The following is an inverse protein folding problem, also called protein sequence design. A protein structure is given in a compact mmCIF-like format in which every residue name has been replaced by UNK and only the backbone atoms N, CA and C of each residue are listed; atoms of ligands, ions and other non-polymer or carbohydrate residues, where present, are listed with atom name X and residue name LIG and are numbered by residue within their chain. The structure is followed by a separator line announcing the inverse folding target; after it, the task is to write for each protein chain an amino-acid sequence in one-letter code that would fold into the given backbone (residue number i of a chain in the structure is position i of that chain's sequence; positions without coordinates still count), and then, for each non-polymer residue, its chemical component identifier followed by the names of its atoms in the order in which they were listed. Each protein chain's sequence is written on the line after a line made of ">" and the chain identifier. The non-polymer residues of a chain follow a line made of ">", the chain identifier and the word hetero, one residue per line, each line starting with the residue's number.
data_IF_771441645549
#
_entry.id   IF_771441645549
#
_cell.length_a   1.000
_cell.length_b   1.000
_cell.length_c   1.000
_cell.angle_alpha   90.00
_cell.angle_beta   90.00
_cell.angle_gamma   90.00
#
_symmetry.space_group_name_H-M   'P 1'
#
loop_
_entity.id
_entity.type
_entity.pdbx_description
1 polymer ?
#
# COMPACT_ATOMS: atom_id res chain seq x y z
N UNK A 1 -21.46 1.10 -21.03
CA UNK A 1 -20.41 0.49 -21.99
C UNK A 1 -19.22 0.60 -22.25
N UNK A 2 -18.63 -0.17 -21.13
CA UNK A 2 -16.74 0.28 -21.11
C UNK A 2 -15.78 0.49 -22.01
N UNK A 3 -15.63 1.20 -23.03
CA UNK A 3 -14.41 0.85 -23.78
C UNK A 3 -13.22 0.76 -22.99
N UNK A 4 -12.39 -0.39 -23.06
CA UNK A 4 -11.66 -0.89 -22.36
C UNK A 4 -10.35 0.01 -22.95
N UNK A 5 -9.54 0.36 -22.03
CA UNK A 5 -8.44 0.91 -22.97
C UNK A 5 -7.20 -0.22 -23.19
N UNK A 6 -6.97 -0.63 -24.38
CA UNK A 6 -6.52 -1.55 -25.47
C UNK A 6 -4.55 -0.97 -25.04
N UNK A 7 -4.32 -1.53 -24.91
CA UNK A 7 -2.44 -1.43 -25.12
C UNK A 7 -2.35 -1.83 -26.77
N UNK A 8 -1.23 -0.99 -27.20
CA UNK A 8 -0.62 -1.17 -28.56
C UNK A 8 -0.62 -2.75 -29.42
N UNK A 9 -0.86 -4.08 -28.07
CA UNK A 9 -0.90 -5.27 -28.58
C UNK A 9 -2.52 -6.26 -28.08
N UNK A 10 -3.43 -5.20 -28.22
CA UNK A 10 -4.57 -5.63 -28.51
C UNK A 10 -5.01 -6.24 -26.99
N UNK A 11 -4.38 -6.80 -26.10
CA UNK A 11 -4.53 -7.01 -24.89
C UNK A 11 -5.31 -6.09 -23.86
N UNK A 12 -6.57 -6.92 -23.09
CA UNK A 12 -6.79 -5.86 -21.96
C UNK A 12 -6.05 -5.70 -21.49
N UNK A 13 -6.19 -4.34 -20.12
CA UNK A 13 -4.91 -4.41 -19.21
C UNK A 13 -5.18 -5.45 -18.16
N UNK A 14 -6.09 -5.58 -17.81
CA UNK A 14 -6.35 -7.30 -16.89
C UNK A 14 -5.47 -8.20 -17.64
N UNK A 15 -5.59 -8.49 -18.72
CA UNK A 15 -5.11 -10.00 -19.67
C UNK A 15 -3.47 -9.53 -19.18
N UNK A 16 -3.04 -8.40 -19.29
CA UNK A 16 -1.48 -7.77 -19.63
C UNK A 16 -0.57 -8.64 -19.11
N UNK A 17 0.64 -9.32 -19.56
CA UNK A 17 1.78 -10.23 -19.36
C UNK A 17 2.69 -9.41 -18.43
N UNK A 18 2.98 -8.08 -18.75
CA UNK A 18 3.59 -7.57 -18.08
C UNK A 18 3.24 -6.66 -16.63
N UNK A 19 1.50 -6.04 -16.67
CA UNK A 19 0.85 -5.87 -15.52
C UNK A 19 0.61 -7.46 -14.66
N UNK A 20 0.92 -8.43 -14.75
CA UNK A 20 0.94 -9.70 -14.04
C UNK A 20 2.15 -10.33 -13.64
N UNK A 21 3.47 -9.91 -14.09
CA UNK A 21 5.19 -10.15 -13.56
C UNK A 21 4.95 -8.87 -12.69
N UNK A 22 4.61 -7.62 -12.97
CA UNK A 22 4.84 -6.78 -11.69
C UNK A 22 4.06 -7.45 -10.27
N UNK A 23 2.77 -8.07 -10.80
CA UNK A 23 2.05 -8.14 -9.00
C UNK A 23 2.68 -9.83 -8.73
N UNK A 24 3.54 -10.49 -9.64
CA UNK A 24 3.98 -11.84 -9.23
C UNK A 24 5.40 -11.02 -8.52
N UNK A 25 6.37 -10.43 -8.88
CA UNK A 25 7.65 -9.93 -8.28
C UNK A 25 7.15 -9.21 -6.95
N UNK A 26 6.20 -7.99 -7.52
CA UNK A 26 5.85 -7.29 -6.05
C UNK A 26 5.11 -8.37 -4.82
N UNK A 27 4.54 -9.71 -5.28
CA UNK A 27 4.40 -10.18 -4.70
C UNK A 27 2.18 -10.05 -4.20
N UNK A 28 2.10 -9.33 -5.00
CA UNK A 28 0.93 -8.90 -5.02
C UNK A 28 -0.12 -9.78 -5.61
N UNK A 29 0.32 -11.03 -6.04
CA UNK A 29 -0.80 -11.93 -6.88
C UNK A 29 -2.14 -11.92 -6.16
N UNK A 30 -2.80 -11.59 -6.93
CA UNK A 30 -4.19 -12.19 -7.01
C UNK A 30 -4.29 -13.38 -8.28
N UNK A 31 -4.31 -14.68 -7.75
CA UNK A 31 -4.19 -15.73 -8.48
C UNK A 31 -5.23 -15.37 -9.71
N UNK A 32 -4.77 -15.81 -11.17
CA UNK A 32 -4.75 -17.43 -11.25
C UNK A 32 -3.85 -17.48 -13.17
N UNK A 33 -3.79 -18.80 -13.14
CA UNK A 33 -4.38 -19.53 -14.62
C UNK A 33 -4.64 -21.05 -14.09
N UNK A 34 -6.09 -21.24 -14.10
CA UNK A 34 -6.20 -22.76 -14.00
C UNK A 34 -7.21 -23.52 -12.75
N UNK A 35 -7.60 -23.21 -11.76
CA UNK A 35 -8.59 -24.15 -10.44
C UNK A 35 -9.17 -23.20 -9.82
N UNK A 36 -11.12 -23.57 -10.18
CA UNK A 36 -11.91 -22.89 -9.51
C UNK A 36 -11.45 -21.94 -8.34
N UNK A 37 -11.28 -20.46 -7.76
CA UNK A 37 -11.35 -19.83 -7.22
C UNK A 37 -12.23 -20.22 -6.04
N UNK A 38 -11.98 -20.59 -4.95
CA UNK A 38 -12.72 -20.99 -3.84
C UNK A 38 -13.45 -19.93 -2.98
N UNK A 39 -14.53 -19.42 -2.98
CA UNK A 39 -15.51 -18.02 -2.87
C UNK A 39 -14.79 -17.62 -1.23
N UNK A 40 -14.32 -18.68 -0.38
CA UNK A 40 -13.92 -18.44 0.74
C UNK A 40 -12.21 -17.78 1.04
N UNK A 41 -11.66 -17.81 -0.33
CA UNK A 41 -10.76 -16.76 -0.46
C UNK A 41 -10.21 -15.54 -0.93
N UNK A 42 -11.42 -15.58 -1.88
CA UNK A 42 -11.72 -14.51 -2.52
C UNK A 42 -11.86 -12.85 -1.26
N UNK A 43 -11.13 -11.79 -2.38
CA UNK A 43 -11.34 -10.74 -0.84
C UNK A 43 -12.71 -10.70 -0.33
N UNK A 44 -13.85 -10.33 -1.65
CA UNK A 44 -15.41 -10.47 -1.35
C UNK A 44 -15.44 -11.25 -0.28
N UNK A 45 -15.10 -12.53 -0.58
CA UNK A 45 -15.89 -13.65 1.13
C UNK A 45 -15.00 -13.39 2.21
N UNK A 46 -13.75 -13.12 1.94
CA UNK A 46 -12.78 -12.27 3.22
C UNK A 46 -13.53 -11.16 4.14
N UNK A 47 -14.37 -10.39 2.99
CA UNK A 47 -14.92 -9.34 3.94
C UNK A 47 -16.35 -9.21 4.33
N UNK A 48 -16.70 -10.12 3.60
CA UNK A 48 -18.26 -10.62 3.43
C UNK A 48 -18.52 -11.85 5.16
N UNK A 49 -17.69 -12.70 5.22
CA UNK A 49 -17.22 -13.31 6.48
C UNK A 49 -16.52 -12.71 7.47
N UNK A 50 -15.94 -11.50 7.65
CA UNK A 50 -15.36 -10.75 8.85
C UNK A 50 -16.72 -10.10 8.82
N UNK A 51 -17.64 -9.28 8.02
CA UNK A 51 -18.82 -8.82 8.23
C UNK A 51 -19.92 -9.67 8.84
N UNK A 52 -20.22 -11.17 9.02
CA UNK A 52 -20.54 -11.88 9.84
C UNK A 52 -19.78 -12.17 11.47
N UNK A 53 -18.85 -11.51 11.83
CA UNK A 53 -18.10 -12.14 13.06
C UNK A 53 -17.05 -12.70 12.47
N UNK A 54 -16.76 -13.41 11.68
CA UNK A 54 -15.03 -13.93 11.76
C UNK A 54 -14.26 -13.66 11.60
N UNK A 55 -13.64 -13.50 12.88
CA UNK A 55 -12.32 -12.26 13.06
C UNK A 55 -10.99 -12.90 12.04
N UNK A 56 -10.98 -14.80 11.66
CA UNK A 56 -9.85 -14.76 11.19
C UNK A 56 -9.68 -14.37 9.51
N UNK A 57 -10.86 -13.80 9.55
CA UNK A 57 -11.10 -13.58 7.93
C UNK A 57 -10.49 -12.11 7.66
N UNK A 58 -10.71 -11.55 8.55
CA UNK A 58 -9.78 -10.38 8.94
C UNK A 58 -8.24 -10.26 8.76
N UNK A 59 -7.44 -11.36 9.82
CA UNK A 59 -6.31 -11.88 9.75
C UNK A 59 -5.48 -12.32 8.19
N UNK A 60 -7.00 -12.38 7.47
CA UNK A 60 -6.31 -12.52 5.80
C UNK A 60 -6.08 -11.79 4.99
N UNK A 61 -6.86 -11.16 5.64
CA UNK A 61 -7.06 -9.81 4.47
C UNK A 61 -5.46 -8.55 5.04
N UNK A 62 -5.50 -8.99 6.51
CA UNK A 62 -4.06 -7.80 7.15
C UNK A 62 -3.09 -8.64 5.67
N UNK A 63 -3.25 -10.13 6.02
CA UNK A 63 -2.22 -10.80 5.82
C UNK A 63 -1.74 -10.55 3.96
N UNK A 64 -2.99 -10.61 3.35
CA UNK A 64 -2.70 -10.51 1.94
C UNK A 64 -2.96 -8.57 1.37
N UNK A 65 -3.01 -7.41 2.33
CA UNK A 65 -2.57 -6.40 1.96
C UNK A 65 -1.59 -5.72 2.47
N UNK A 66 -1.38 -6.41 3.85
CA UNK A 66 -0.41 -5.28 4.66
C UNK A 66 1.19 -4.88 3.43
N UNK A 67 1.91 -5.99 2.45
CA UNK A 67 2.66 -5.78 2.12
C UNK A 67 2.99 -4.17 1.17
N UNK A 68 1.40 -4.32 0.30
CA UNK A 68 0.98 -3.76 -0.46
C UNK A 68 0.97 -1.89 0.10
N UNK A 69 0.41 -2.01 1.12
CA UNK A 69 -0.05 -1.32 1.97
C UNK A 69 1.34 -0.33 2.91
N UNK A 70 1.70 -0.76 2.88
CA UNK A 70 3.61 -0.58 3.45
C UNK A 70 4.17 0.17 2.80
N UNK A 71 4.43 -0.59 1.16
CA UNK A 71 4.91 0.57 0.40
C UNK A 71 4.09 1.88 -0.20
N UNK A 72 2.94 1.62 -0.06
CA UNK A 72 2.06 3.07 -0.41
C UNK A 72 2.37 4.08 1.24
N UNK A 73 1.95 3.14 2.28
CA UNK A 73 2.10 4.06 3.37
C UNK A 73 3.83 5.25 2.94
N UNK A 74 4.65 4.12 2.92
CA UNK A 74 5.92 4.62 2.76
C UNK A 74 5.98 5.95 2.06
N UNK A 75 5.17 5.79 0.77
CA UNK A 75 5.68 6.74 -0.14
C UNK A 75 4.53 8.11 -0.02
N UNK A 76 3.38 7.67 0.96
CA UNK A 76 2.72 9.20 1.43
C UNK A 76 3.22 9.74 2.52
N UNK A 77 3.88 8.91 3.42
CA UNK A 77 4.33 9.69 4.28
C UNK A 77 5.40 10.56 3.89
N UNK A 78 5.83 11.90 4.65
CA UNK A 78 6.70 12.54 4.60
C UNK A 78 8.11 12.34 5.13
N UNK A 79 8.99 12.62 4.26
CA UNK A 79 10.60 11.98 4.88
C UNK A 79 10.96 12.33 6.70
N UNK A 80 10.30 13.53 6.85
CA UNK A 80 9.75 13.90 8.42
C UNK A 80 9.41 13.33 9.33
N UNK A 81 7.97 12.82 8.64
CA UNK A 81 7.25 11.77 9.18
C UNK A 81 7.72 10.53 9.57
N UNK A 82 8.65 9.83 8.33
CA UNK A 82 9.13 9.00 8.34
C UNK A 82 10.52 8.59 8.81
N UNK A 83 10.91 9.55 9.60
CA UNK A 83 12.17 9.90 10.63
C UNK A 83 11.61 9.58 11.61
N UNK A 84 10.33 9.70 12.62
CA UNK A 84 9.63 9.82 13.65
C UNK A 84 8.44 9.16 14.02
N UNK A 85 8.04 8.12 12.67
CA UNK A 85 6.72 7.23 12.66
C UNK A 85 7.55 6.20 12.01
N UNK A 86 7.41 4.91 12.23
CA UNK A 86 8.05 3.55 11.29
C UNK A 86 6.12 3.25 10.69
N UNK A 87 6.48 2.72 9.26
CA UNK A 87 5.40 2.02 8.48
C UNK A 87 4.74 1.14 9.41
N UNK A 88 5.08 0.43 9.75
CA UNK A 88 4.47 -0.84 11.42
C UNK A 88 2.93 0.04 11.32
N UNK A 89 3.86 1.42 12.63
CA UNK A 89 2.86 2.21 13.61
C UNK A 89 1.39 2.66 12.65
N UNK A 90 1.50 2.82 11.47
CA UNK A 90 0.55 3.87 10.92
C UNK A 90 0.27 2.74 10.20
N UNK A 91 0.58 1.48 9.83
CA UNK A 91 -0.53 0.32 9.20
C UNK A 91 -1.41 -0.38 10.26
N UNK A 92 -0.82 -0.37 11.62
CA UNK A 92 -1.76 -0.78 12.48
C UNK A 92 -2.52 -0.26 12.64
N UNK A 93 -2.89 1.47 12.81
CA UNK A 93 -3.87 2.29 13.06
C UNK A 93 -4.93 1.99 11.76
N UNK A 94 -4.45 2.06 10.70
CA UNK A 94 -4.92 1.61 9.58
C UNK A 94 -5.57 0.43 9.84
N UNK A 95 -5.20 -0.36 9.97
CA UNK A 95 -6.25 -1.89 10.34
C UNK A 95 -6.95 -1.76 11.13
N UNK A 96 -6.85 -0.97 12.33
CA UNK A 96 -7.79 -1.10 13.67
C UNK A 96 -8.93 -0.28 12.93
N UNK A 97 -8.62 1.10 12.44
CA UNK A 97 -9.70 1.94 11.95
C UNK A 97 -10.49 0.93 10.67
N UNK A 98 -9.94 0.67 9.99
CA UNK A 98 -10.70 -0.64 9.20
C UNK A 98 -11.08 -1.61 9.56
N UNK A 99 -11.18 -2.45 10.56
CA UNK A 99 -11.82 -3.29 11.55
C UNK A 99 -13.19 -2.41 11.69
N UNK A 100 -13.09 -1.57 12.45
CA UNK A 100 -14.50 -0.72 12.96
C UNK A 100 -15.11 -0.01 12.00
N UNK A 101 -14.55 0.08 10.69
CA UNK A 101 -15.52 0.88 9.86
C UNK A 101 -15.60 -0.13 8.40
N UNK A 102 -15.45 -1.50 8.67
CA UNK A 102 -15.66 -2.20 7.80
C UNK A 102 -16.98 -2.50 6.82
N UNK A 103 -18.14 -2.52 8.40
CA UNK A 103 -19.41 -2.65 8.34
C UNK A 103 -20.37 -1.61 6.88
N UNK A 104 -19.27 -0.36 6.72
CA UNK A 104 -19.63 0.42 5.79
C UNK A 104 -18.84 0.29 4.42
N UNK A 105 -17.61 -0.37 4.54
CA UNK A 105 -17.68 -0.88 3.56
C UNK A 105 -18.39 -1.35 1.82
N UNK A 106 -18.22 -0.96 1.23
CA UNK A 106 -19.13 -1.86 0.20
C UNK A 106 -18.14 -2.33 -1.26
N UNK A 107 -17.91 -3.81 -1.79
CA UNK A 107 -16.99 -4.06 -2.63
C UNK A 107 -17.41 -3.89 -3.81
N UNK A 108 -16.97 -3.07 -4.86
CA UNK A 108 -17.58 -2.47 -6.13
C UNK A 108 -16.79 -3.26 -6.81
N UNK A 109 -15.19 -3.74 -6.94
CA UNK A 109 -14.35 -4.15 -7.58
C UNK A 109 -13.12 -5.06 -7.36
N UNK A 110 -12.18 -5.52 -8.02
CA UNK A 110 -10.60 -5.87 -7.02
C UNK A 110 -10.00 -5.09 -6.63
N UNK A 111 -10.35 -4.13 -6.70
CA UNK A 111 -8.95 -3.03 -6.29
C UNK A 111 -10.06 -2.62 -5.18
N UNK A 112 -11.21 -2.13 -5.20
CA UNK A 112 -11.96 -1.62 -4.22
C UNK A 112 -11.58 -1.39 -2.91
N UNK A 113 -10.99 -2.18 -2.16
CA UNK A 113 -10.38 -2.50 -1.00
C UNK A 113 -9.11 -1.90 -0.50
N UNK A 114 -8.67 -2.21 -1.42
CA UNK A 114 -7.51 -1.34 -1.46
C UNK A 114 -7.53 0.10 -1.54
N UNK A 115 -7.80 0.44 -2.75
CA UNK A 115 -8.44 1.75 -2.58
C UNK A 115 -9.23 2.46 -1.19
N UNK A 116 -9.77 1.56 -0.30
CA UNK A 116 -10.93 2.02 0.45
C UNK A 116 -9.52 2.23 1.78
N UNK A 117 -8.78 0.89 2.02
CA UNK A 117 -7.73 1.11 2.99
C UNK A 117 -6.61 2.32 2.35
N UNK A 118 -6.14 2.82 1.17
CA UNK A 118 -5.22 3.83 0.76
C UNK A 118 -5.92 5.06 1.46
N UNK A 119 -7.56 5.50 1.71
CA UNK A 119 -8.01 6.28 1.94
C UNK A 119 -8.34 6.48 3.45
N UNK A 120 -8.50 5.66 4.49
CA UNK A 120 -8.19 5.30 5.69
C UNK A 120 -6.30 5.91 6.12
N UNK A 121 -5.66 4.74 5.18
CA UNK A 121 -4.21 5.70 5.34
C UNK A 121 -3.91 6.85 5.28
N UNK A 122 -4.58 7.44 4.45
CA UNK A 122 -4.86 9.20 4.53
C UNK A 122 -4.57 10.05 5.74
N UNK A 123 -5.49 9.44 6.07
CA UNK A 123 -6.94 10.24 7.55
C UNK A 123 -5.64 9.59 8.60
N UNK A 124 -5.22 8.85 8.56
CA UNK A 124 -4.22 8.14 9.56
C UNK A 124 -3.03 8.65 9.50
N UNK A 125 -2.03 8.98 8.37
CA UNK A 125 -1.19 9.96 8.20
C UNK A 125 -1.03 11.32 8.48
N UNK A 126 -2.09 11.85 7.92
CA UNK A 126 -2.60 13.14 8.15
C UNK A 126 -2.80 13.35 10.24
N UNK A 127 -3.25 12.73 10.73
CA UNK A 127 -3.21 12.94 12.24
C UNK A 127 -2.15 12.46 12.69
N UNK A 128 -1.23 11.34 12.30
CA UNK A 128 -0.01 11.25 12.84
C UNK A 128 0.79 12.40 12.44
N UNK A 129 1.11 12.84 11.22
CA UNK A 129 1.64 14.45 11.21
C UNK A 129 1.50 15.44 11.83
N UNK A 130 0.06 15.43 12.34
CA UNK A 130 -0.32 16.75 13.36
C UNK A 130 0.14 16.46 14.76
N UNK A 131 -0.21 15.13 15.12
CA UNK A 131 0.14 14.56 16.43
C UNK A 131 1.65 15.34 16.69
N UNK A 132 2.50 14.96 15.74
CA UNK A 132 3.99 14.92 15.80
C UNK A 132 4.31 17.09 16.07
N UNK A 133 3.44 17.45 15.24
CA UNK A 133 3.61 19.29 15.04
C UNK A 133 3.34 19.72 16.58
N UNK A 134 2.32 19.07 17.05
CA UNK A 134 1.61 19.49 17.99
C UNK A 134 3.03 18.75 19.45
N UNK A 135 3.06 17.76 19.26
CA UNK A 135 4.29 17.46 20.05
C UNK A 135 5.67 17.77 20.24
N UNK A 136 5.80 18.18 19.21
CA UNK A 136 7.11 18.88 18.76
C UNK A 136 7.15 20.64 19.26
N UNK A 137 5.53 21.15 19.07
CA UNK A 137 5.76 22.44 19.37
C UNK A 137 5.15 22.65 21.32
N UNK A 138 4.55 21.90 21.96
CA UNK A 138 4.88 21.34 23.00
C UNK A 138 6.18 20.84 24.16
N UNK A 139 6.94 20.47 22.84
CA UNK A 139 8.56 19.92 23.35
C UNK A 139 9.66 21.45 23.15
N UNK A 140 9.09 22.23 22.29
CA UNK A 140 10.04 23.65 21.47
C UNK A 140 9.59 24.40 22.71
N UNK A 141 8.10 24.63 23.12
CA UNK A 141 7.75 25.43 24.63
C UNK A 141 8.46 25.08 25.88
N UNK A 142 7.98 23.41 26.00
CA UNK A 142 8.89 22.81 27.43
C UNK A 142 10.35 23.29 27.44
N UNK A 143 11.18 23.08 25.76
CA UNK A 143 12.62 23.42 26.07
C UNK A 143 13.00 24.42 26.55
N UNK A 144 12.05 25.68 26.25
CA UNK A 144 11.80 26.68 26.78
C UNK A 144 11.71 27.14 28.12
N UNK A 145 11.46 25.95 29.06
CA UNK A 145 10.82 26.33 30.12
C UNK A 145 11.56 24.98 31.27
N UNK A 146 11.93 24.31 30.92
CA UNK A 146 12.48 23.51 31.56
C UNK A 146 14.58 22.95 31.42
N UNK A 147 15.27 23.87 32.01
CA UNK A 147 16.34 23.31 32.64
C UNK A 147 15.86 21.97 34.06
N UNK A 148 16.29 21.08 34.29
CA UNK A 148 16.83 20.03 35.10
C UNK A 148 15.51 18.75 35.02
N UNK A 149 15.96 17.64 34.95
CA UNK A 149 15.86 16.53 35.57
C UNK A 149 14.52 15.27 35.36
N UNK A 150 14.85 13.98 34.36
CA UNK A 150 14.91 13.15 35.47
C UNK A 150 14.49 11.78 34.09
N UNK A 151 15.16 10.86 33.78
CA UNK A 151 15.14 9.92 33.10
C UNK A 151 14.30 8.44 33.16
N UNK A 152 13.23 7.51 32.69
CA UNK A 152 12.85 6.48 32.60
C UNK A 152 11.41 6.60 31.43
N UNK A 153 11.76 6.22 30.20
CA UNK A 153 10.66 5.62 29.85
C UNK A 153 10.38 4.16 30.06
N UNK A 154 9.04 3.37 29.86
CA UNK A 154 8.75 2.10 30.22
C UNK A 154 9.23 1.06 28.68
N UNK A 155 9.96 -0.04 29.45
CA UNK A 155 10.30 -0.95 28.52
C UNK A 155 9.23 -1.77 27.03
N UNK A 156 9.81 -1.58 26.21
CA UNK A 156 8.54 -2.87 25.03
C UNK A 156 8.68 -3.88 25.42
N UNK A 157 7.52 -4.71 25.42
CA UNK A 157 6.92 -6.09 25.52
C UNK A 157 7.65 -6.87 23.94
N UNK A 158 7.56 -8.00 24.59
CA UNK A 158 8.07 -8.97 23.95
C UNK A 158 7.79 -9.40 22.43
N UNK A 159 8.45 -9.32 21.46
CA UNK A 159 8.64 -9.63 20.13
C UNK A 159 8.08 -11.42 19.58
N UNK A 160 6.89 -11.32 18.57
CA UNK A 160 6.76 -12.37 18.04
C UNK A 160 7.56 -13.11 17.22
N UNK A 161 8.23 -14.04 16.83
CA UNK A 161 9.21 -15.10 15.93
C UNK A 161 9.72 -14.27 15.33
N UNK A 162 10.85 -13.27 15.31
CA UNK A 162 11.79 -12.79 15.00
C UNK A 162 12.22 -12.81 13.33
N UNK A 163 12.10 -14.22 12.98
CA UNK A 163 12.70 -14.31 11.47
C UNK A 163 11.84 -14.51 10.30
N UNK A 164 10.19 -14.85 10.87
CA UNK A 164 8.99 -14.04 9.32
C UNK A 164 9.12 -12.76 9.08
N UNK A 165 9.25 -11.96 9.82
CA UNK A 165 9.24 -10.35 10.39
C UNK A 165 10.12 -9.80 9.48
N UNK A 166 11.94 -10.34 10.09
CA UNK A 166 12.87 -9.52 9.49
C UNK A 166 12.92 -10.07 7.64
N UNK A 167 12.49 -11.20 7.53
CA UNK A 167 12.14 -11.35 6.07
C UNK A 167 11.34 -10.64 5.20
N UNK A 168 10.29 -10.87 5.52
CA UNK A 168 8.67 -10.05 5.31
C UNK A 168 9.71 -8.17 5.38
N UNK A 169 10.31 -8.16 6.16
CA UNK A 169 10.59 -6.53 5.88
C UNK A 169 11.78 -6.35 5.13
N UNK A 170 12.60 -7.38 4.89
CA UNK A 170 13.57 -7.42 3.63
C UNK A 170 12.69 -7.45 2.40
N UNK A 171 11.96 -8.56 2.18
CA UNK A 171 11.52 -8.22 1.02
C UNK A 171 10.92 -6.69 0.69
N UNK A 172 10.03 -6.00 1.61
CA UNK A 172 9.83 -4.40 1.50
C UNK A 172 10.77 -3.38 1.30
N UNK A 173 11.69 -3.64 1.83
CA UNK A 173 13.01 -2.47 1.56
C UNK A 173 13.49 -2.85 0.24
N UNK A 174 13.96 -4.33 0.01
CA UNK A 174 14.44 -4.29 -1.47
C UNK A 174 13.31 -3.90 -2.68
N UNK A 175 12.29 -3.80 -2.44
CA UNK A 175 11.03 -3.53 -3.40
C UNK A 175 11.02 -1.79 -3.50
N UNK A 176 11.35 -1.52 -2.11
CA UNK A 176 11.53 0.43 -2.00
C UNK A 176 13.29 0.93 -2.79
N UNK A 177 13.80 0.23 -2.28
CA UNK A 177 15.28 0.32 -2.90
C UNK A 177 14.77 0.67 -4.78
N UNK A 178 14.23 -0.23 -5.20
CA UNK A 178 13.79 -0.53 -6.99
C UNK A 178 12.97 0.40 -7.53
N UNK A 179 12.04 0.82 -6.18
CA UNK A 179 11.05 1.95 -6.54
C UNK A 179 11.51 3.24 -6.65
N UNK A 180 12.75 3.71 -5.78
CA UNK A 180 13.40 4.59 -5.50
C UNK A 180 14.55 4.71 -6.65
N UNK A 181 14.82 3.60 -7.09
CA UNK A 181 15.61 3.94 -8.87
C UNK A 181 14.99 4.07 -10.14
N UNK A 182 13.25 4.44 -10.23
CA UNK A 182 12.45 4.79 -11.38
C UNK A 182 12.77 6.58 -11.30
N UNK A 183 12.50 7.06 -12.02
CA UNK A 183 11.90 8.22 -12.61
C UNK A 183 10.83 8.82 -11.97
N UNK A 184 10.66 9.66 -11.14
CA UNK A 184 9.66 10.03 -10.31
C UNK A 184 8.24 9.70 -10.48
N UNK A 185 8.00 10.64 -12.03
CA UNK A 185 6.57 10.02 -12.60
C UNK A 185 6.55 8.59 -12.77
N UNK A 186 7.29 7.62 -13.40
CA UNK A 186 6.91 6.15 -13.39
C UNK A 186 6.42 5.67 -11.78
N UNK A 187 7.47 5.67 -11.07
CA UNK A 187 7.32 5.92 -9.77
C UNK A 187 5.98 5.63 -9.31
N UNK A 188 5.47 6.85 -9.67
CA UNK A 188 4.22 7.51 -9.13
C UNK A 188 3.02 6.90 -10.29
N UNK A 189 3.02 6.64 -11.42
CA UNK A 189 2.24 6.23 -11.71
C UNK A 189 1.70 4.40 -11.08
N UNK A 190 3.33 3.65 -11.51
CA UNK A 190 3.48 2.34 -10.53
C UNK A 190 2.70 2.13 -9.22
N UNK A 191 2.92 3.43 -8.29
CA UNK A 191 2.12 3.40 -7.33
C UNK A 191 0.28 3.60 -6.98
N UNK A 192 -0.04 4.52 -8.33
CA UNK A 192 -1.35 4.53 -8.72
C UNK A 192 -2.05 3.36 -9.05
N UNK A 193 -1.40 2.64 -9.33
CA UNK A 193 -2.16 1.84 -10.68
C UNK A 193 -1.77 0.02 -9.91
N UNK A 194 -0.78 -0.27 -8.75
CA UNK A 194 -0.28 -0.89 -8.91
C UNK A 194 -0.62 -1.20 -7.26
N UNK A 195 -0.19 -0.36 -7.02
CA UNK A 195 -0.24 0.14 -5.19
C UNK A 195 -1.52 0.47 -4.54
N UNK A 196 -1.94 1.24 -5.09
CA UNK A 196 -3.48 1.63 -4.53
C UNK A 196 -4.32 1.08 -5.38
N UNK A 197 -4.33 0.96 -6.95
CA UNK A 197 -5.32 0.12 -7.00
C UNK A 197 -6.15 0.77 -8.38
N UNK A 198 -6.05 1.76 -9.16
CA UNK A 198 -6.94 2.26 -9.13
C UNK A 198 -6.60 2.06 -11.06
N UNK A 199 -7.26 2.26 -12.04
CA UNK A 199 -7.74 1.91 -13.02
C UNK A 199 -7.07 3.04 -14.37
N UNK A 200 -6.69 2.82 -14.05
CA UNK A 200 -6.17 4.29 -15.83
C UNK A 200 -6.98 4.90 -16.02
N UNK A 201 -8.78 5.11 -16.14
CA UNK A 201 -9.67 5.79 -16.34
C UNK A 201 -9.31 6.87 -14.53
N UNK A 202 -9.14 6.62 -13.31
CA UNK A 202 -9.21 6.75 -12.32
C UNK A 202 -8.20 7.99 -12.79
N UNK A 203 -6.80 6.71 -12.27
CA UNK A 203 -5.52 7.64 -12.73
C UNK A 203 -5.76 8.94 -13.60
N UNK A 204 -5.86 8.75 -14.75
CA UNK A 204 -6.06 9.68 -15.78
C UNK A 204 -6.87 11.03 -15.44
N UNK A 205 -7.99 10.96 -14.12
CA UNK A 205 -8.60 11.73 -13.32
C UNK A 205 -8.02 12.70 -12.58
N UNK A 206 -7.20 11.92 -11.50
CA UNK A 206 -6.15 12.34 -11.08
C UNK A 206 -5.20 12.78 -11.08
N UNK A 207 -4.49 12.58 -12.44
CA UNK A 207 -3.27 13.11 -12.46
C UNK A 207 -3.28 14.44 -13.74
N UNK A 208 -4.65 14.25 -14.47
CA UNK A 208 -4.49 15.56 -15.43
C UNK A 208 -4.60 15.10 -16.33
N UNK A 209 -4.29 13.66 -17.13
CA UNK A 209 -3.32 13.24 -17.97
C UNK A 209 -4.83 12.66 -18.65
N UNK A 210 -4.11 12.79 -20.28
CA UNK A 210 -5.31 11.69 -21.18
C UNK A 210 -5.16 10.41 -20.25
N UNK A 211 -6.00 9.35 -20.74
CA UNK A 211 -6.10 8.01 -20.66
C UNK A 211 -4.67 7.17 -21.48
N UNK A 212 -4.33 7.85 -22.81
CA UNK A 212 -3.62 6.87 -23.38
C UNK A 212 -2.02 7.38 -22.85
N UNK A 213 -1.77 8.95 -22.61
CA UNK A 213 -1.07 8.89 -21.91
C UNK A 213 -0.60 8.35 -20.42
N UNK A 214 -0.96 8.32 -19.36
CA UNK A 214 -0.90 6.87 -18.84
C UNK A 214 -1.06 5.64 -18.64
N UNK A 215 -1.42 5.22 -19.75
CA UNK A 215 -1.63 4.22 -20.67
C UNK A 215 -0.24 3.54 -21.23
N UNK A 216 0.85 4.49 -21.79
CA UNK A 216 1.66 4.49 -22.36
C UNK A 216 2.90 4.72 -21.22
N UNK A 217 3.23 5.59 -20.44
CA UNK A 217 3.99 5.93 -19.02
C UNK A 217 3.49 4.99 -18.42
N UNK A 218 2.58 4.31 -17.67
CA UNK A 218 2.56 2.79 -17.39
C UNK A 218 3.56 1.95 -17.97
N UNK A 219 3.22 1.49 -19.39
CA UNK A 219 4.14 0.74 -20.11
C UNK A 219 5.51 0.97 -20.13
N UNK A 220 5.81 1.86 -19.86
CA UNK A 220 7.05 2.60 -20.00
C UNK A 220 7.94 2.12 -18.33
N UNK A 221 7.16 2.46 -17.28
CA UNK A 221 7.54 2.54 -16.18
C UNK A 221 7.26 1.24 -15.77
N UNK A 222 6.38 -0.21 -16.17
CA UNK A 222 6.43 -1.27 -16.07
C UNK A 222 7.69 -2.29 -16.96
N UNK A 223 8.38 -1.54 -17.87
CA UNK A 223 9.54 -1.71 -18.54
C UNK A 223 11.03 -1.66 -17.87
N UNK A 224 10.81 -0.04 -17.21
CA UNK A 224 11.75 0.21 -16.78
C UNK A 224 12.20 -0.84 -15.07
N UNK A 225 10.74 -0.68 -14.75
CA UNK A 225 10.84 -1.98 -13.19
C UNK A 225 11.70 -3.00 -13.31
N UNK A 226 11.01 -3.84 -14.61
CA UNK A 226 11.64 -4.84 -14.99
C UNK A 226 13.24 -5.16 -15.54
N UNK A 227 13.76 -4.21 -16.07
CA UNK A 227 15.13 -3.71 -16.28
C UNK A 227 16.18 -3.69 -15.17
N UNK A 228 15.38 -3.27 -13.93
CA UNK A 228 16.04 -2.95 -12.65
C UNK A 228 15.72 -4.55 -12.16
N UNK A 229 14.57 -5.41 -12.29
CA UNK A 229 15.20 -6.57 -11.95
C UNK A 229 15.94 -7.43 -12.31
N UNK A 230 16.36 -7.22 -13.52
CA UNK A 230 17.12 -8.37 -14.09
C UNK A 230 18.62 -8.08 -13.77
N UNK A 231 18.27 -7.04 -13.72
CA UNK A 231 20.33 -6.30 -13.40
C UNK A 231 20.02 -6.59 -12.08
N UNK A 232 19.54 -6.81 -11.31
CA UNK A 232 19.70 -7.21 -9.80
C UNK A 232 19.86 -8.58 -9.69
N UNK A 233 20.11 -9.59 -10.32
CA UNK A 233 20.15 -10.89 -10.22
C UNK A 233 21.47 -11.15 -11.12
#
# INVERSE_FOLDING_TARGET
>A
MQRMANLPCGISWDACPALRYVDRVLGIEEGMPGGKMDSATSTFGLVERFKKGETEAFSLIFRKYRRRLAVLVHYKMSPELRGTIEVDDILQEVFLAAAQDISNFTYQSPGSLMAWLSRISDHVIVDAARYQNRGKRHAEEMLRFRSASNPAGPDPVDPETPSRVFARKEGVQILLKKLDDLPAEYREMLLLAKFEGLTTKEISERVGRSRESVALTLHRALKRFRELEAAAR
#
